data_IF_057316825446
#
_entry.id   IF_057316825446
#
_cell.length_a   1.000
_cell.length_b   1.000
_cell.length_c   1.000
_cell.angle_alpha   90.00
_cell.angle_beta   90.00
_cell.angle_gamma   90.00
#
_symmetry.space_group_name_H-M   'P 1'
#
loop_
_entity.id
_entity.type
_entity.pdbx_description
1 polymer ?
#
# COMPACT_ATOMS: atom_id res chain seq x y z
N UNK A 1 -10.77 43.86 -13.18
CA UNK A 1 -10.57 43.44 -11.55
C UNK A 1 -10.55 41.80 -11.41
N UNK A 2 -9.28 41.07 -11.31
CA UNK A 2 -9.03 39.65 -11.40
C UNK A 2 -9.42 38.96 -10.14
N UNK A 3 -10.14 37.89 -10.82
CA UNK A 3 -10.29 36.52 -9.34
C UNK A 3 -9.15 35.64 -10.24
N UNK A 4 -8.44 34.95 -9.59
CA UNK A 4 -7.25 34.42 -9.72
C UNK A 4 -6.70 33.82 -8.82
N UNK A 5 -7.17 33.13 -7.89
CA UNK A 5 -6.91 32.56 -6.89
C UNK A 5 -8.00 31.42 -5.90
N UNK A 6 -8.21 30.48 -7.34
CA UNK A 6 -8.21 29.20 -6.89
C UNK A 6 -7.54 28.11 -6.54
N UNK A 7 -7.25 28.01 -5.07
CA UNK A 7 -5.77 27.62 -4.52
C UNK A 7 -5.60 25.90 -4.99
N UNK A 8 -4.39 26.07 -5.10
CA UNK A 8 -3.78 24.99 -5.75
C UNK A 8 -4.07 23.80 -5.13
N UNK A 9 -4.56 23.73 -4.17
CA UNK A 9 -5.12 22.29 -2.96
C UNK A 9 -6.23 22.17 -2.92
N UNK A 10 -7.15 23.42 -3.12
CA UNK A 10 -8.95 23.16 -4.09
C UNK A 10 -9.09 22.18 -5.26
N UNK A 11 -7.61 22.02 -6.13
CA UNK A 11 -7.60 21.82 -7.43
C UNK A 11 -7.04 20.21 -7.46
N UNK A 12 -6.12 19.78 -6.20
CA UNK A 12 -5.87 18.38 -6.56
C UNK A 12 -6.97 17.53 -5.82
N UNK A 13 -7.35 18.15 -4.23
CA UNK A 13 -8.56 17.27 -3.73
C UNK A 13 -10.02 17.11 -4.68
N UNK A 14 -10.32 18.43 -5.68
CA UNK A 14 -11.27 18.19 -6.32
C UNK A 14 -11.34 17.24 -8.28
N UNK A 15 -10.25 16.95 -8.36
CA UNK A 15 -10.25 16.38 -9.14
C UNK A 15 -9.55 14.75 -9.10
N UNK A 16 -9.35 14.48 -7.98
CA UNK A 16 -9.10 13.17 -7.68
C UNK A 16 -10.64 12.89 -7.00
N UNK A 17 -11.57 13.32 -6.76
CA UNK A 17 -12.44 13.20 -6.10
C UNK A 17 -13.64 13.23 -7.43
N UNK A 18 -14.08 13.59 -8.38
CA UNK A 18 -14.75 13.89 -9.82
C UNK A 18 -14.30 12.07 -10.22
N UNK A 19 -12.79 11.81 -10.65
CA UNK A 19 -13.49 10.47 -11.35
C UNK A 19 -13.28 9.54 -9.98
N UNK A 20 -13.20 9.24 -8.65
CA UNK A 20 -13.71 8.05 -8.15
C UNK A 20 -15.54 8.26 -7.71
N UNK A 21 -16.02 9.51 -8.14
CA UNK A 21 -17.68 9.82 -8.48
C UNK A 21 -17.66 9.10 -9.62
N UNK A 22 -17.19 9.56 -10.64
CA UNK A 22 -17.48 9.19 -11.80
C UNK A 22 -17.57 7.66 -12.08
N UNK A 23 -16.69 6.86 -11.37
CA UNK A 23 -16.22 5.77 -11.38
C UNK A 23 -17.24 4.66 -10.50
N UNK A 24 -17.92 5.38 -9.23
CA UNK A 24 -18.65 5.06 -8.28
C UNK A 24 -20.25 5.23 -9.81
N UNK A 25 -20.55 6.21 -9.93
CA UNK A 25 -21.53 5.98 -10.73
C UNK A 25 -21.83 5.50 -11.88
N UNK A 26 -21.06 4.97 -13.02
CA UNK A 26 -20.69 3.91 -13.84
C UNK A 26 -20.83 2.59 -13.69
N UNK A 27 -20.31 2.56 -12.39
CA UNK A 27 -19.63 0.80 -11.94
C UNK A 27 -21.20 -0.09 -10.80
N UNK A 28 -21.98 1.30 -10.51
CA UNK A 28 -22.86 0.97 -9.24
C UNK A 28 -24.47 1.36 -10.26
N UNK A 29 -25.15 0.45 -9.94
CA UNK A 29 -27.17 0.76 -10.25
C UNK A 29 -27.23 1.81 -10.45
N UNK A 30 -26.48 2.65 -12.00
CA UNK A 30 -26.59 3.19 -12.92
C UNK A 30 -27.87 3.95 -12.94
N UNK A 31 -28.76 3.21 -12.77
CA UNK A 31 -30.54 3.89 -12.71
C UNK A 31 -30.95 4.98 -11.76
N UNK A 32 -30.46 4.44 -10.78
CA UNK A 32 -30.70 5.09 -9.01
C UNK A 32 -30.28 6.77 -8.96
N UNK A 33 -29.01 6.91 -9.92
CA UNK A 33 -27.99 8.30 -10.14
C UNK A 33 -28.77 9.12 -11.10
N UNK A 34 -29.61 8.51 -12.10
CA UNK A 34 -30.17 9.33 -13.01
C UNK A 34 -31.13 10.23 -12.78
N UNK A 35 -31.22 11.39 -13.54
CA UNK A 35 -31.92 12.71 -13.39
C UNK A 35 -33.29 12.37 -13.98
N UNK A 36 -33.88 11.44 -13.96
CA UNK A 36 -35.13 11.22 -14.64
C UNK A 36 -36.34 11.77 -13.58
N UNK A 37 -36.32 11.97 -12.83
CA UNK A 37 -37.25 12.69 -12.16
C UNK A 37 -36.24 12.50 -10.11
N UNK A 38 -36.23 13.80 -9.53
CA UNK A 38 -35.12 13.90 -8.19
C UNK A 38 -34.21 12.53 -7.85
N UNK A 39 -33.17 12.39 -7.92
CA UNK A 39 -32.07 11.54 -7.32
C UNK A 39 -32.49 10.97 -6.26
N UNK A 40 -32.71 9.38 -6.34
CA UNK A 40 -32.43 8.99 -4.83
C UNK A 40 -31.57 9.28 -4.43
N UNK A 41 -30.72 9.15 -5.17
CA UNK A 41 -29.42 8.97 -4.29
C UNK A 41 -27.76 10.27 -4.92
N UNK A 42 -27.77 10.43 -3.75
CA UNK A 42 -26.54 11.53 -3.44
C UNK A 42 -25.41 11.25 -3.47
N UNK A 43 -23.59 11.78 -4.10
CA UNK A 43 -22.82 11.84 -3.75
C UNK A 43 -21.95 12.90 -3.80
N UNK A 44 -21.24 13.43 -3.22
CA UNK A 44 -20.71 14.69 -3.10
C UNK A 44 -19.12 14.62 -2.19
N UNK A 45 -18.25 15.19 -2.57
CA UNK A 45 -17.39 15.53 -1.85
C UNK A 45 -17.76 16.57 -0.38
N UNK A 46 -16.96 15.98 0.80
CA UNK A 46 -16.68 17.03 1.88
C UNK A 46 -15.20 17.60 1.86
N UNK A 47 -15.30 18.50 1.27
CA UNK A 47 -14.02 19.45 1.45
C UNK A 47 -13.36 19.34 3.18
N UNK A 48 -13.57 19.08 3.99
CA UNK A 48 -12.99 19.24 4.87
C UNK A 48 -12.17 18.17 5.41
N UNK A 49 -12.04 17.06 4.90
CA UNK A 49 -11.19 15.85 5.48
C UNK A 49 -10.96 14.41 4.47
N UNK A 50 -10.93 15.12 3.11
CA UNK A 50 -10.98 13.90 2.07
C UNK A 50 -12.11 12.78 2.15
N UNK A 51 -13.08 12.96 2.58
CA UNK A 51 -14.67 12.37 2.57
C UNK A 51 -15.29 12.72 1.39
N UNK A 52 -16.39 11.15 1.18
CA UNK A 52 -17.35 11.13 0.27
C UNK A 52 -18.02 11.40 1.16
N UNK A 53 -19.20 12.43 1.08
CA UNK A 53 -21.09 12.21 1.66
C UNK A 53 -21.87 11.38 0.59
N UNK A 54 -22.32 10.29 0.95
CA UNK A 54 -23.42 9.38 0.32
C UNK A 54 -24.68 9.24 1.10
N UNK A 55 -25.75 9.79 0.28
CA UNK A 55 -27.14 9.18 0.55
C UNK A 55 -28.04 8.38 -0.22
N UNK A 56 -28.50 7.49 -0.02
CA UNK A 56 -28.54 6.18 -1.37
C UNK A 56 -29.33 5.30 -0.18
N UNK A 57 -29.90 4.49 -1.22
CA UNK A 57 -30.51 2.89 -0.49
C UNK A 57 -29.40 2.06 0.29
N UNK A 58 -30.55 1.33 1.41
CA UNK A 58 -29.32 0.46 1.97
C UNK A 58 -28.76 -0.59 0.89
N UNK A 59 -29.27 -1.35 -0.16
CA UNK A 59 -28.62 -1.97 -1.28
C UNK A 59 -27.64 -1.49 -1.32
N UNK A 60 -27.45 -0.37 -2.20
CA UNK A 60 -26.61 0.39 -2.95
C UNK A 60 -25.30 1.35 -1.73
N UNK A 61 -25.71 1.61 -0.18
CA UNK A 61 -24.22 1.41 0.50
C UNK A 61 -23.57 0.41 0.74
N UNK A 62 -24.77 -0.99 0.35
CA UNK A 62 -23.68 -2.43 0.46
C UNK A 62 -22.71 -2.84 -0.96
N UNK A 63 -23.49 -1.90 -1.97
CA UNK A 63 -22.54 -2.31 -3.22
C UNK A 63 -21.25 -0.87 -2.75
N UNK A 64 -21.35 0.36 -2.62
CA UNK A 64 -20.39 1.06 -2.25
C UNK A 64 -19.27 0.40 -1.37
N UNK A 65 -19.68 -0.09 -0.07
CA UNK A 65 -19.01 -0.96 0.73
C UNK A 65 -18.13 -2.01 -0.49
N UNK A 66 -18.96 -2.53 -1.24
CA UNK A 66 -17.91 -4.27 -1.65
C UNK A 66 -16.66 -3.46 -2.72
N UNK A 67 -16.74 -1.99 -3.29
CA UNK A 67 -16.38 -1.12 -4.68
C UNK A 67 -15.25 -0.66 -3.21
N UNK A 68 -15.42 -0.13 -2.34
CA UNK A 68 -14.33 0.59 -1.85
C UNK A 68 -13.50 -0.36 -1.28
N UNK A 69 -13.56 -1.59 -0.66
CA UNK A 69 -13.08 -2.77 -0.32
C UNK A 69 -12.31 -3.45 -1.32
N UNK A 70 -12.51 -3.54 -2.54
CA UNK A 70 -11.96 -4.09 -3.96
C UNK A 70 -11.04 -3.47 -4.27
N UNK A 71 -11.32 -1.56 -4.42
CA UNK A 71 -10.00 -0.40 -4.86
C UNK A 71 -8.99 -0.45 -3.59
N UNK A 72 -9.41 -0.50 -2.36
CA UNK A 72 -8.44 -0.95 -1.09
C UNK A 72 -7.60 -2.13 -1.76
N UNK A 73 -8.14 -3.33 -1.66
CA UNK A 73 -7.06 -4.64 -2.19
C UNK A 73 -6.31 -4.28 -3.14
N UNK A 74 -6.90 -3.86 -4.53
CA UNK A 74 -6.05 -3.54 -5.30
C UNK A 74 -4.88 -2.42 -5.39
N UNK A 75 -5.03 -1.35 -4.18
CA UNK A 75 -4.09 -0.62 -3.81
C UNK A 75 -2.90 -1.23 -3.21
N UNK A 76 -3.51 -2.16 -2.58
CA UNK A 76 -2.40 -3.06 -1.59
C UNK A 76 -1.29 -4.34 -1.76
N UNK A 77 -1.81 -4.58 -3.37
CA UNK A 77 -1.54 -5.62 -3.73
C UNK A 77 0.24 -5.43 -4.56
N UNK A 78 0.68 -6.21 -4.59
CA UNK A 78 2.04 -6.55 -4.77
C UNK A 78 2.39 -6.34 -6.54
N UNK A 79 2.99 -5.83 -6.82
CA UNK A 79 3.51 -5.25 -8.22
C UNK A 79 3.89 -6.73 -8.86
N UNK A 80 3.24 -7.14 -10.01
CA UNK A 80 3.67 -8.56 -10.65
C UNK A 80 4.95 -8.71 -10.63
N UNK A 81 6.02 -7.82 -11.13
CA UNK A 81 7.27 -7.97 -11.29
C UNK A 81 7.98 -8.07 -9.84
N UNK A 82 7.47 -8.01 -8.59
CA UNK A 82 8.28 -8.05 -7.32
C UNK A 82 8.96 -9.17 -7.14
N UNK A 83 8.39 -9.93 -7.72
CA UNK A 83 9.80 -11.31 -7.33
C UNK A 83 10.83 -11.73 -8.52
N UNK A 84 10.44 -10.73 -9.42
CA UNK A 84 12.00 -10.12 -10.38
C UNK A 84 12.83 -9.32 -9.67
N UNK A 85 11.91 -8.46 -8.69
CA UNK A 85 12.92 -6.90 -7.62
C UNK A 85 13.59 -8.40 -6.70
N UNK A 86 13.05 -9.25 -6.39
CA UNK A 86 13.87 -9.51 -5.41
C UNK A 86 15.07 -10.42 -5.58
N UNK A 87 14.80 -10.81 -6.65
CA UNK A 87 15.83 -11.98 -7.49
C UNK A 87 17.09 -11.01 -7.82
N UNK A 88 16.84 -9.87 -8.21
CA UNK A 88 17.49 -8.55 -8.49
C UNK A 88 18.31 -8.32 -7.08
N UNK A 89 17.54 -8.09 -6.26
CA UNK A 89 18.21 -7.55 -5.21
C UNK A 89 19.58 -9.05 -4.66
N UNK A 90 18.74 -10.30 -4.52
CA UNK A 90 19.58 -11.04 -4.63
C UNK A 90 21.02 -11.30 -5.41
N UNK A 91 20.93 -11.32 -6.48
CA UNK A 91 22.11 -11.00 -7.74
C UNK A 91 22.90 -9.85 -7.24
N UNK A 92 22.62 -8.19 -6.54
CA UNK A 92 22.98 -7.37 -6.31
C UNK A 92 24.20 -7.47 -5.16
N UNK A 93 23.56 -8.18 -4.20
CA UNK A 93 24.77 -8.70 -3.07
C UNK A 93 24.82 -7.19 -2.48
N UNK A 94 24.18 -6.13 -2.45
CA UNK A 94 24.27 -5.02 -1.88
C UNK A 94 23.35 -4.62 -0.82
N UNK A 95 24.20 -3.47 0.24
CA UNK A 95 23.43 -3.07 1.56
C UNK A 95 22.17 -2.37 1.77
N UNK A 96 22.03 -2.02 0.30
CA UNK A 96 20.79 -1.21 0.00
C UNK A 96 19.49 -1.94 -0.51
N UNK A 97 18.26 -2.22 0.13
CA UNK A 97 17.48 -2.57 -0.34
C UNK A 97 16.37 -1.99 -1.55
N UNK A 98 16.15 -3.00 -2.12
CA UNK A 98 15.36 -2.75 -3.72
C UNK A 98 14.10 -2.54 -2.84
N UNK A 99 13.38 -0.77 -3.30
CA UNK A 99 12.25 -0.72 -2.68
C UNK A 99 11.23 -1.72 -3.45
N UNK A 100 10.24 -2.67 -3.24
CA UNK A 100 9.75 -3.35 -4.00
C UNK A 100 7.81 -2.60 -4.54
N UNK A 101 7.32 -1.96 -3.08
CA UNK A 101 6.31 -1.48 -2.93
C UNK A 101 6.48 0.11 -1.40
N UNK A 102 5.86 1.12 -1.64
CA UNK A 102 5.66 1.75 -0.69
C UNK A 102 4.44 2.56 -0.45
N UNK A 103 4.00 2.67 0.78
CA UNK A 103 2.69 3.07 1.17
C UNK A 103 3.08 3.94 1.97
N UNK A 104 1.85 5.35 1.30
CA UNK A 104 1.84 6.50 1.99
C UNK A 104 0.93 6.63 3.24
N UNK A 105 1.23 6.87 4.51
CA UNK A 105 -0.32 7.10 5.54
C UNK A 105 -0.77 5.99 5.68
N UNK A 106 -0.32 4.91 6.25
CA UNK A 106 -1.39 4.05 6.21
C UNK A 106 -2.43 3.97 7.26
N UNK A 107 -3.58 3.89 7.42
CA UNK A 107 -4.94 3.96 8.53
C UNK A 107 -4.72 2.43 9.01
N UNK A 108 -4.70 2.36 10.52
CA UNK A 108 -4.83 1.45 11.78
C UNK A 108 -5.72 -0.01 10.43
N UNK A 109 -6.81 0.40 10.16
CA UNK A 109 -7.47 -0.62 9.16
C UNK A 109 -6.88 -1.04 7.94
N UNK A 110 -5.87 -0.84 7.45
CA UNK A 110 -5.04 -0.92 6.24
C UNK A 110 -3.94 -2.14 6.10
N UNK A 111 -3.58 -1.98 7.96
CA UNK A 111 -2.89 -2.65 8.46
C UNK A 111 -3.19 -4.36 7.96
N UNK A 112 -3.89 -4.62 8.28
CA UNK A 112 -4.29 -6.04 8.32
C UNK A 112 -4.29 -6.28 6.66
N UNK A 113 -4.68 -5.31 5.41
CA UNK A 113 -4.77 -5.72 4.35
C UNK A 113 -3.21 -5.56 4.27
N UNK A 114 -2.12 -4.63 4.34
CA UNK A 114 -0.69 -4.98 3.90
C UNK A 114 0.11 -6.38 4.90
N UNK A 115 -0.37 -6.68 5.73
CA UNK A 115 0.12 -7.82 6.46
C UNK A 115 -0.09 -9.03 5.48
N UNK A 116 -1.50 -9.04 4.90
CA UNK A 116 -1.70 -10.01 3.99
C UNK A 116 -1.15 -9.74 2.79
N UNK A 117 -0.50 -9.17 2.30
CA UNK A 117 0.07 -8.49 0.81
C UNK A 117 1.10 -9.47 1.37
N UNK A 118 1.99 -9.07 2.56
CA UNK A 118 3.42 -9.58 2.91
C UNK A 118 3.04 -10.77 3.23
N UNK A 119 2.44 -11.14 3.15
CA UNK A 119 2.75 -12.61 3.65
C UNK A 119 1.99 -13.70 2.49
N UNK A 120 1.37 -13.03 1.71
CA UNK A 120 1.11 -13.40 0.21
C UNK A 120 2.91 -13.75 -0.46
N UNK A 121 2.83 -12.33 -0.62
CA UNK A 121 4.58 -12.48 -1.26
C UNK A 121 5.32 -13.53 -0.53
N UNK A 122 5.54 -13.78 0.61
CA UNK A 122 6.18 -15.05 1.35
C UNK A 122 6.11 -15.98 1.01
N UNK A 123 5.12 -16.27 0.73
CA UNK A 123 4.37 -17.64 0.13
C UNK A 123 4.95 -18.07 -1.11
N UNK A 124 4.52 -16.47 -1.93
CA UNK A 124 5.11 -16.78 -3.56
C UNK A 124 6.53 -16.96 -3.14
N UNK A 125 7.12 -16.40 -2.66
CA UNK A 125 8.56 -16.64 -2.52
C UNK A 125 9.36 -18.12 -2.27
N UNK A 126 8.10 -18.18 -1.30
CA UNK A 126 9.05 -19.65 -0.31
C UNK A 126 8.47 -21.18 -1.57
N UNK A 127 7.85 -20.83 -2.63
CA UNK A 127 7.96 -21.49 -4.10
C UNK A 127 9.79 -21.53 -4.78
N UNK A 128 10.38 -20.61 -4.55
CA UNK A 128 11.15 -20.52 -5.41
C UNK A 128 12.43 -20.87 -4.60
N UNK A 129 12.63 -20.28 -3.12
CA UNK A 129 13.56 -20.18 -2.22
C UNK A 129 13.44 -20.91 -1.42
N UNK A 130 12.36 -21.76 -0.77
CA UNK A 130 12.05 -22.97 0.35
C UNK A 130 11.76 -22.23 1.35
N UNK A 131 11.08 -22.34 2.61
CA UNK A 131 10.41 -21.88 3.36
C UNK A 131 11.53 -20.92 4.15
N UNK A 132 11.24 -19.65 4.79
CA UNK A 132 12.16 -18.35 5.60
C UNK A 132 12.22 -18.92 6.69
N UNK A 133 13.18 -18.28 7.68
CA UNK A 133 12.99 -17.39 8.94
C UNK A 133 11.65 -16.39 8.82
N UNK A 134 10.54 -16.31 9.95
CA UNK A 134 9.95 -15.36 9.74
C UNK A 134 10.11 -14.67 11.05
N UNK A 135 10.03 -13.43 11.08
CA UNK A 135 10.47 -12.70 12.76
C UNK A 135 9.41 -11.45 12.54
N UNK A 136 8.72 -10.95 13.61
CA UNK A 136 8.23 -9.94 14.29
C UNK A 136 9.16 -8.71 14.95
N UNK A 137 9.17 -7.63 14.63
CA UNK A 137 9.87 -6.93 15.59
C UNK A 137 9.46 -7.25 17.25
N UNK A 138 10.39 -7.67 17.91
CA UNK A 138 9.84 -7.30 19.63
C UNK A 138 10.16 -9.06 19.91
N UNK A 139 10.26 -9.88 19.00
CA UNK A 139 10.44 -11.24 19.07
C UNK A 139 12.06 -11.73 19.44
N UNK A 140 12.05 -12.74 20.43
CA UNK A 140 13.40 -13.29 20.54
C UNK A 140 13.74 -14.27 19.45
N UNK A 141 15.23 -13.61 19.10
CA UNK A 141 15.71 -14.21 17.80
C UNK A 141 15.36 -12.97 16.82
N UNK A 142 14.44 -12.37 16.88
CA UNK A 142 14.81 -11.10 15.80
C UNK A 142 16.20 -10.40 15.54
N UNK A 143 16.73 -10.42 14.15
CA UNK A 143 17.63 -9.70 13.80
C UNK A 143 18.15 -8.25 14.12
N UNK A 144 19.28 -7.91 15.06
CA UNK A 144 19.16 -6.95 15.62
C UNK A 144 20.17 -6.27 14.47
N UNK A 145 20.55 -6.65 12.96
CA UNK A 145 20.55 -5.43 12.06
C UNK A 145 19.86 -5.16 11.09
N UNK A 146 18.78 -5.73 11.69
CA UNK A 146 16.86 -5.38 10.73
C UNK A 146 16.42 -4.30 11.55
N UNK A 147 15.84 -3.27 10.72
CA UNK A 147 14.81 -2.10 10.92
C UNK A 147 13.47 -2.35 10.74
N UNK A 148 13.17 -3.47 10.54
CA UNK A 148 11.37 -3.62 9.91
C UNK A 148 10.71 -4.27 10.93
N UNK A 149 9.44 -3.97 11.32
CA UNK A 149 8.47 -4.67 11.42
C UNK A 149 7.97 -6.07 11.12
N UNK A 150 8.08 -6.69 10.43
CA UNK A 150 8.33 -7.72 10.16
C UNK A 150 9.54 -8.33 9.01
N UNK A 151 10.08 -9.31 9.22
CA UNK A 151 11.08 -9.84 7.94
C UNK A 151 10.79 -11.21 8.12
N UNK A 152 11.08 -11.58 6.66
CA UNK A 152 11.36 -13.55 5.85
C UNK A 152 12.93 -13.55 5.46
N UNK A 153 13.36 -14.38 5.65
CA UNK A 153 15.01 -14.92 5.48
C UNK A 153 15.27 -15.91 5.14
N UNK A 154 15.58 -15.92 4.08
CA UNK A 154 16.31 -16.89 3.72
C UNK A 154 17.73 -17.09 3.18
N UNK A 155 18.51 -18.04 3.86
CA UNK A 155 19.88 -18.23 3.67
C UNK A 155 20.21 -18.80 2.66
N UNK A 156 21.41 -18.18 2.16
CA UNK A 156 21.95 -18.38 0.71
C UNK A 156 23.56 -18.39 1.05
N UNK A 157 24.20 -18.90 -0.06
CA UNK A 157 25.66 -18.79 -0.19
C UNK A 157 25.96 -17.49 0.05
N UNK A 158 26.95 -17.44 1.03
CA UNK A 158 27.60 -15.84 1.12
C UNK A 158 26.95 -14.69 1.94
N UNK A 159 25.67 -15.30 2.50
CA UNK A 159 24.89 -13.91 2.89
C UNK A 159 23.32 -14.30 3.21
N UNK A 160 22.36 -13.53 3.66
CA UNK A 160 21.28 -13.47 4.06
C UNK A 160 20.40 -12.78 2.96
N UNK A 161 19.29 -13.55 1.95
CA UNK A 161 18.41 -12.89 1.19
C UNK A 161 16.88 -12.26 2.44
N UNK A 162 16.89 -11.19 2.24
CA UNK A 162 15.23 -10.98 3.10
C UNK A 162 14.42 -10.28 2.23
N UNK A 163 13.22 -10.12 2.96
CA UNK A 163 12.14 -9.60 2.77
C UNK A 163 11.28 -9.20 3.74
N UNK A 164 11.02 -7.60 4.13
CA UNK A 164 10.88 -7.14 4.80
C UNK A 164 9.88 -5.92 4.81
N UNK A 165 9.07 -5.99 5.66
CA UNK A 165 7.89 -4.75 6.00
C UNK A 165 8.57 -3.86 6.98
N UNK A 166 9.16 -2.60 6.28
CA UNK A 166 9.86 -1.34 7.19
C UNK A 166 8.53 -0.33 7.31
N UNK A 167 8.72 0.31 8.87
CA UNK A 167 8.20 0.95 9.35
C UNK A 167 8.87 2.27 8.57
N UNK A 168 8.73 3.46 7.73
CA UNK A 168 9.36 4.28 7.19
C UNK A 168 8.94 5.83 7.93
N UNK A 169 8.28 6.04 9.30
CA UNK A 169 7.43 7.00 9.62
C UNK A 169 8.64 8.48 9.69
N UNK A 170 8.14 9.23 9.50
CA UNK A 170 6.66 10.06 9.09
C UNK A 170 6.16 9.23 7.54
N UNK A 171 6.92 8.79 7.01
CA UNK A 171 6.56 8.68 5.25
C UNK A 171 5.70 7.30 5.30
N UNK A 172 5.46 7.16 6.02
CA UNK A 172 4.74 5.27 5.85
C UNK A 172 5.42 4.06 6.35
N UNK A 173 4.69 3.40 5.86
CA UNK A 173 5.84 1.94 5.01
C UNK A 173 6.02 1.59 3.52
N UNK A 174 7.46 0.43 3.91
CA UNK A 174 7.75 -0.23 2.65
C UNK A 174 7.97 -1.29 2.89
N UNK A 175 7.14 -2.09 1.85
CA UNK A 175 7.57 -3.64 1.83
C UNK A 175 9.21 -3.29 0.69
N UNK A 176 10.23 -4.28 1.13
CA UNK A 176 11.38 -3.88 0.64
C UNK A 176 11.98 -5.55 0.88
N UNK A 177 12.63 -5.44 -0.37
CA UNK A 177 13.43 -6.97 -0.80
C UNK A 177 15.06 -6.14 -0.69
N UNK A 178 16.22 -7.30 -0.05
CA UNK A 178 17.86 -7.00 0.09
C UNK A 178 18.43 -8.05 0.34
N UNK A 179 19.56 -7.22 0.28
CA UNK A 179 21.04 -8.67 0.63
C UNK A 179 21.41 -8.29 1.84
N UNK A 180 21.82 -9.20 2.84
CA UNK A 180 22.47 -8.78 4.06
C UNK A 180 23.97 -9.76 4.44
N UNK A 181 24.79 -9.55 4.63
CA UNK A 181 25.85 -10.33 5.01
C UNK A 181 27.08 -9.82 6.54
N UNK A 182 27.43 -10.32 7.24
CA UNK A 182 27.76 -9.70 8.38
C UNK A 182 29.05 -8.40 8.19
N UNK A 183 29.45 -8.23 7.34
CA UNK A 183 30.18 -7.42 6.97
C UNK A 183 29.14 -6.13 6.96
N UNK A 184 28.28 -6.09 6.82
CA UNK A 184 27.66 -4.98 6.36
C UNK A 184 27.10 -4.22 7.68
N UNK A 185 27.15 -4.71 8.25
CA UNK A 185 26.87 -3.87 9.63
C UNK A 185 25.00 -4.16 10.10
N UNK A 186 24.66 -2.89 10.73
CA UNK A 186 23.16 -2.97 10.71
C UNK A 186 22.74 -1.83 10.15
N UNK A 187 21.64 -2.57 9.45
CA UNK A 187 20.80 -1.69 8.10
C UNK A 187 19.91 -0.20 8.93
N UNK A 188 20.15 1.09 8.23
CA UNK A 188 19.80 2.02 8.20
C UNK A 188 17.93 2.00 8.35
N UNK A 189 17.10 2.87 8.58
CA UNK A 189 16.02 3.11 8.39
C UNK A 189 15.55 4.04 6.92
N UNK A 190 15.20 2.80 6.02
CA UNK A 190 14.73 3.68 4.68
C UNK A 190 14.32 5.08 4.79
N UNK A 191 14.64 5.95 4.11
CA UNK A 191 14.08 6.80 4.04
C UNK A 191 13.15 7.24 2.54
N UNK A 192 12.61 7.56 2.15
CA UNK A 192 11.36 7.41 1.28
C UNK A 192 11.84 9.05 0.72
N UNK A 193 12.03 8.96 -0.60
CA UNK A 193 11.92 10.45 -0.89
C UNK A 193 10.78 11.24 -1.00
N UNK A 194 10.78 12.41 -0.26
CA UNK A 194 9.68 13.55 -0.66
C UNK A 194 9.14 14.09 -2.09
N UNK A 195 8.49 13.53 -2.59
CA UNK A 195 8.01 13.94 -4.13
C UNK A 195 6.56 14.76 -3.70
#
# INVERSE_FOLDING_TARGET
MGDLLGTSAERRGAADFDQLIDLIVTTISTDEWSDSGSPISSIRPFPANDTLVVSCCGATHDQLRLLFQQLRVLKYELPSDFAAKVREAEARKRTSPVIIKAFAKLQQSDQDLLNNQFQAGISQLSRDYGAPQCFQAGEVGFPDWATAQQIAIWDRRGGRLYFALQDCRPHGEAIVAGWWEDSFGVQQPLKLATD
#
